data_IF_853193344571
#
_entry.id   IF_853193344571
#
_cell.length_a   1.000
_cell.length_b   1.000
_cell.length_c   1.000
_cell.angle_alpha   90.00
_cell.angle_beta   90.00
_cell.angle_gamma   90.00
#
_symmetry.space_group_name_H-M   'P 1'
#
loop_
_entity.id
_entity.type
_entity.pdbx_description
1 polymer ?
#
# COMPACT_ATOMS: atom_id res chain seq x y z
N UNK A 1 29.33 27.65 -13.35
CA UNK A 1 28.98 27.31 -12.12
C UNK A 1 27.49 27.87 -11.95
N UNK A 2 26.90 28.91 -11.66
CA UNK A 2 25.89 29.16 -11.32
C UNK A 2 24.76 28.76 -12.02
N UNK A 3 24.64 27.62 -12.99
CA UNK A 3 23.86 27.09 -13.51
C UNK A 3 23.45 25.53 -12.83
N UNK A 4 24.89 25.18 -12.83
CA UNK A 4 25.00 23.68 -11.72
C UNK A 4 24.46 24.09 -10.40
N UNK A 5 24.93 25.28 -9.86
CA UNK A 5 24.49 25.54 -8.36
C UNK A 5 22.71 25.17 -8.31
N UNK A 6 21.85 25.95 -9.21
CA UNK A 6 20.78 26.55 -9.40
C UNK A 6 19.94 24.97 -9.79
N UNK A 7 20.47 24.11 -10.73
CA UNK A 7 20.14 22.48 -10.81
C UNK A 7 20.44 21.67 -9.30
N UNK A 8 21.21 21.90 -8.72
CA UNK A 8 21.54 21.33 -7.58
C UNK A 8 20.68 21.89 -6.46
N UNK A 9 20.48 23.15 -6.19
CA UNK A 9 19.36 23.92 -5.25
C UNK A 9 18.08 23.53 -5.59
N UNK A 10 17.40 23.39 -6.99
CA UNK A 10 16.45 22.40 -7.75
C UNK A 10 15.96 21.42 -6.94
N UNK A 11 17.07 20.27 -7.53
CA UNK A 11 17.49 18.85 -6.59
C UNK A 11 17.19 19.30 -5.03
N UNK A 12 17.79 20.04 -4.36
CA UNK A 12 17.72 20.16 -2.93
C UNK A 12 15.98 20.27 -2.50
N UNK A 13 15.33 21.14 -3.08
CA UNK A 13 13.67 21.61 -3.64
C UNK A 13 12.78 20.54 -3.45
N UNK A 14 13.54 19.43 -3.93
CA UNK A 14 12.72 18.31 -4.41
C UNK A 14 13.03 16.94 -2.87
N UNK A 15 14.33 17.57 -2.17
CA UNK A 15 14.63 16.75 -1.08
C UNK A 15 14.13 17.00 0.06
N UNK A 16 13.38 18.01 0.30
CA UNK A 16 12.61 18.81 1.58
C UNK A 16 11.42 18.36 1.94
N UNK A 17 10.85 17.18 1.80
CA UNK A 17 9.84 16.41 1.46
C UNK A 17 10.33 14.40 1.77
N UNK A 18 10.99 14.48 2.80
CA UNK A 18 11.62 13.26 3.01
C UNK A 18 10.34 12.44 4.45
N UNK A 19 9.81 11.70 4.03
CA UNK A 19 9.01 11.04 4.85
C UNK A 19 8.67 9.95 3.95
N UNK A 20 9.88 8.98 3.52
CA UNK A 20 10.34 8.22 2.75
C UNK A 20 9.23 7.24 3.21
N UNK A 21 8.79 6.41 1.87
CA UNK A 21 7.63 5.45 1.85
C UNK A 21 7.51 4.38 3.03
N UNK A 22 6.58 4.04 3.02
CA UNK A 22 6.64 2.60 3.72
C UNK A 22 7.40 1.25 3.06
N UNK A 23 7.54 0.72 4.01
CA UNK A 23 8.00 -0.80 2.84
C UNK A 23 7.21 -1.34 1.72
N UNK A 24 7.12 -0.88 0.61
CA UNK A 24 5.89 -1.20 -0.08
C UNK A 24 5.72 -3.02 -0.57
N UNK A 25 5.14 -3.85 0.07
CA UNK A 25 4.50 -5.52 -0.15
C UNK A 25 3.83 -5.25 -0.96
N UNK A 26 4.14 -5.88 -2.83
CA UNK A 26 3.17 -6.24 -3.49
C UNK A 26 2.66 -7.90 -3.57
N UNK A 27 1.49 -8.22 -3.53
CA UNK A 27 1.07 -9.49 -3.94
C UNK A 27 0.58 -9.85 -4.75
N UNK A 28 1.33 -10.34 -5.59
CA UNK A 28 0.62 -10.79 -7.07
C UNK A 28 0.44 -12.08 -7.33
N UNK A 29 0.22 -13.05 -6.17
CA UNK A 29 -0.21 -14.40 -5.99
C UNK A 29 -1.93 -13.94 -5.51
N UNK A 30 -1.76 -15.33 -5.96
CA UNK A 30 -3.61 -15.39 -4.95
C UNK A 30 -3.43 -15.71 -3.84
N UNK A 31 -3.70 -15.09 -2.52
CA UNK A 31 -3.84 -15.44 -1.36
C UNK A 31 -5.73 -16.10 -0.75
N UNK A 32 -5.59 -17.30 -1.55
CA UNK A 32 -7.44 -17.57 -1.21
C UNK A 32 -7.70 -18.79 -0.34
N UNK A 33 -6.33 -18.64 0.48
CA UNK A 33 -6.06 -20.35 1.16
C UNK A 33 -5.76 -19.66 2.35
N UNK A 34 -6.54 -19.64 3.78
CA UNK A 34 -6.88 -19.62 4.62
C UNK A 34 -5.08 -20.16 5.75
N UNK A 35 -4.53 -21.07 4.94
CA UNK A 35 -3.16 -22.17 4.83
C UNK A 35 -1.91 -21.46 4.06
N UNK A 36 -1.98 -20.85 3.21
CA UNK A 36 -1.50 -19.29 2.16
C UNK A 36 -2.11 -18.62 2.69
N UNK A 37 -1.93 -18.09 3.81
CA UNK A 37 -2.18 -16.75 3.85
C UNK A 37 -0.65 -15.50 3.77
N UNK A 38 -1.06 -14.74 3.68
CA UNK A 38 0.04 -14.04 3.74
C UNK A 38 0.54 -13.61 4.94
N UNK A 39 2.14 -14.18 5.42
CA UNK A 39 2.61 -13.75 6.66
C UNK A 39 2.56 -11.94 6.75
N UNK A 40 2.51 -11.36 7.86
CA UNK A 40 2.77 -10.19 8.59
C UNK A 40 3.65 -10.17 9.64
N UNK A 41 5.03 -10.18 9.23
CA UNK A 41 6.27 -10.34 10.22
C UNK A 41 5.90 -9.63 11.87
N UNK A 42 5.27 -7.85 11.45
CA UNK A 42 5.67 -7.15 12.49
C UNK A 42 4.31 -6.27 12.29
N UNK A 43 3.31 -6.45 13.20
CA UNK A 43 2.15 -6.04 13.05
C UNK A 43 1.82 -4.15 13.79
N UNK A 44 3.22 -3.86 14.69
CA UNK A 44 3.21 -2.48 14.88
C UNK A 44 4.39 -1.63 13.90
N UNK A 45 5.46 -2.30 12.74
CA UNK A 45 6.01 -1.72 11.97
C UNK A 45 4.75 -1.23 10.79
N UNK A 46 4.70 0.66 10.77
CA UNK A 46 4.04 0.68 9.80
C UNK A 46 4.55 -0.24 7.80
N UNK A 47 3.58 -0.77 7.05
CA UNK A 47 4.03 -1.29 6.02
C UNK A 47 2.43 -1.15 5.18
N UNK A 48 2.67 -0.79 3.78
CA UNK A 48 1.74 -0.84 2.72
C UNK A 48 1.73 -2.43 2.20
N UNK A 49 0.87 -3.09 1.86
CA UNK A 49 0.27 -3.85 1.38
C UNK A 49 -0.64 -3.79 0.12
N UNK A 50 0.20 -3.76 -1.04
CA UNK A 50 -0.34 -3.41 -2.62
C UNK A 50 -0.84 -4.56 -2.93
N UNK A 51 -2.22 -5.33 -3.14
CA UNK A 51 -2.87 -6.11 -3.59
C UNK A 51 -4.17 -6.12 -4.42
N UNK A 52 -4.50 -7.09 -5.07
CA UNK A 52 -5.32 -6.94 -6.34
C UNK A 52 -6.35 -8.37 -5.85
N UNK A 53 -7.94 -7.72 -5.75
CA UNK A 53 -8.47 -8.84 -5.85
C UNK A 53 -9.13 -9.59 -7.44
N UNK A 54 -8.70 -10.47 -8.19
CA UNK A 54 -8.54 -10.86 -9.53
C UNK A 54 -9.40 -11.59 -9.65
N UNK A 55 -10.74 -12.17 -9.00
CA UNK A 55 -11.51 -12.89 -9.25
C UNK A 55 -12.69 -12.76 -8.44
N UNK A 56 -13.78 -13.17 -8.79
CA UNK A 56 -15.16 -13.24 -8.30
C UNK A 56 -15.06 -14.42 -7.31
N UNK A 57 -15.55 -13.31 -5.66
CA UNK A 57 -15.90 -14.07 -4.39
C UNK A 57 -13.89 -14.34 -3.83
N UNK A 58 -13.16 -13.65 -4.29
CA UNK A 58 -11.59 -14.18 -3.98
C UNK A 58 -11.76 -13.05 -2.78
N UNK A 59 -11.20 -14.18 -1.74
CA UNK A 59 -10.74 -13.34 -0.45
C UNK A 59 -9.73 -13.43 -0.22
N UNK A 60 -8.68 -12.55 0.43
CA UNK A 60 -7.43 -12.47 0.93
C UNK A 60 -7.14 -12.62 1.81
N UNK A 61 -6.21 -13.37 2.32
CA UNK A 61 -5.68 -14.33 4.36
C UNK A 61 -4.27 -13.41 4.14
N UNK A 62 -4.39 -12.93 5.30
CA UNK A 62 -3.69 -12.31 5.77
C UNK A 62 -2.88 -13.18 7.08
N UNK A 63 -1.88 -13.67 7.65
CA UNK A 63 -2.12 -13.73 9.17
C UNK A 63 -0.80 -13.06 10.17
N UNK A 64 -0.68 -13.23 11.10
CA UNK A 64 0.51 -12.62 12.25
C UNK A 64 0.36 -13.36 13.53
N UNK A 65 1.29 -13.32 14.24
CA UNK A 65 1.26 -13.73 15.30
C UNK A 65 1.26 -12.89 15.96
N UNK A 66 0.51 -12.63 17.23
CA UNK A 66 -0.13 -11.36 18.05
C UNK A 66 0.81 -11.79 19.45
N UNK A 67 0.53 -10.62 20.00
CA UNK A 67 0.84 -10.78 21.97
C UNK A 67 -0.40 -9.80 22.85
N UNK A 68 -0.05 -10.13 23.28
CA UNK A 68 -1.24 -10.15 24.38
C UNK A 68 -0.69 -8.13 24.44
N UNK A 69 -1.83 -7.40 24.27
CA UNK A 69 -1.48 -5.88 24.90
C UNK A 69 -0.24 -5.41 23.15
N UNK A 70 0.00 -5.73 22.86
CA UNK A 70 0.45 -5.24 21.42
C UNK A 70 -0.47 -4.63 20.80
N UNK A 71 -0.28 -2.91 19.98
CA UNK A 71 -1.13 -2.80 19.13
C UNK A 71 -1.27 -2.52 17.70
N UNK A 72 -2.36 -3.55 17.29
CA UNK A 72 -3.37 -3.82 16.29
C UNK A 72 -3.68 -2.50 15.68
N UNK A 73 -3.05 -2.17 14.51
CA UNK A 73 -3.52 -0.95 13.33
C UNK A 73 -3.85 -1.47 12.08
N UNK A 74 -5.10 -0.89 11.45
CA UNK A 74 -4.83 -0.92 9.91
C UNK A 74 -5.77 -0.44 9.20
N UNK A 75 -5.42 -0.22 8.26
CA UNK A 75 -6.51 0.91 7.48
C UNK A 75 -6.21 0.35 6.16
N UNK A 76 -7.57 -0.22 4.93
CA UNK A 76 -7.63 0.20 3.77
C UNK A 76 -7.94 1.25 3.10
N UNK A 77 -7.17 1.32 2.32
CA UNK A 77 -6.67 2.07 1.34
C UNK A 77 -7.33 1.91 0.14
N UNK A 78 -8.02 2.74 -1.14
CA UNK A 78 -8.44 2.30 -2.44
C UNK A 78 -7.68 3.30 -3.74
N UNK A 79 -6.99 2.90 -4.44
CA UNK A 79 -6.19 3.90 -5.68
C UNK A 79 -7.26 4.79 -6.01
N UNK A 80 -7.24 6.24 -6.10
CA UNK A 80 -8.25 7.12 -6.84
C UNK A 80 -8.19 7.02 -8.05
N UNK A 81 -8.54 6.12 -8.53
CA UNK A 81 -8.47 5.52 -10.67
C UNK A 81 -10.12 5.18 -10.43
N UNK A 82 -10.45 5.19 -11.40
CA UNK A 82 -12.01 5.21 -11.79
C UNK A 82 -12.57 3.57 -11.46
N UNK A 83 -11.37 2.69 -12.03
CA UNK A 83 -11.59 1.18 -11.83
C UNK A 83 -11.32 0.28 -10.13
N UNK A 84 -11.38 1.34 -9.57
CA UNK A 84 -11.20 1.04 -8.04
C UNK A 84 -12.10 1.79 -6.85
N UNK A 85 -11.79 2.89 -7.25
CA UNK A 85 -12.53 4.42 -6.38
C UNK A 85 -14.04 3.66 -5.53
N UNK A 86 -14.63 3.11 -6.15
CA UNK A 86 -15.72 2.34 -5.82
C UNK A 86 -15.71 1.14 -5.20
N UNK A 87 -14.74 0.40 -5.32
CA UNK A 87 -14.13 -0.84 -4.97
C UNK A 87 -15.16 -0.58 -3.02
N UNK A 88 -15.79 -2.04 -3.17
CA UNK A 88 -16.67 -2.12 -1.93
C UNK A 88 -16.19 -3.49 -0.89
N UNK A 89 -15.35 -2.92 0.06
CA UNK A 89 -14.20 -4.76 0.71
C UNK A 89 -15.08 -4.06 2.15
N UNK A 90 -14.82 -5.91 2.70
CA UNK A 90 -15.55 -6.15 4.02
C UNK A 90 -13.93 -6.44 4.84
N UNK A 91 -13.61 -6.00 6.16
CA UNK A 91 -12.68 -6.00 5.97
C UNK A 91 -12.90 -7.38 7.57
N UNK A 92 -12.03 -8.18 7.45
CA UNK A 92 -12.82 -9.28 9.15
C UNK A 92 -11.00 -9.45 9.74
N UNK A 93 -11.12 -9.25 11.33
CA UNK A 93 -9.90 -9.71 11.90
C UNK A 93 -10.22 -10.90 12.90
N UNK A 94 -9.70 -11.90 12.82
CA UNK A 94 -10.53 -12.95 13.54
C UNK A 94 -9.20 -13.74 14.09
N UNK A 95 -9.47 -14.56 15.16
CA UNK A 95 -8.23 -15.24 15.89
C UNK A 95 -9.11 -15.70 17.53
N UNK A 96 -8.08 -15.69 18.61
CA UNK A 96 -8.25 -15.89 19.60
C UNK A 96 -8.88 -15.23 21.13
N UNK A 97 -10.17 -14.64 19.85
CA UNK A 97 -10.54 -13.57 20.65
C UNK A 97 -11.41 -14.56 21.53
N UNK A 98 -11.80 -14.22 22.97
CA UNK A 98 -12.84 -14.49 23.61
C UNK A 98 -14.21 -14.14 24.13
N UNK A 99 -13.85 -12.60 23.77
CA UNK A 99 -14.91 -11.75 23.87
C UNK A 99 -15.79 -11.23 22.66
N UNK A 100 -14.70 -11.13 21.11
CA UNK A 100 -15.62 -11.18 20.32
C UNK A 100 -16.84 -11.54 19.73
N UNK A 101 -17.84 -11.29 19.36
CA UNK A 101 -18.78 -11.89 17.88
C UNK A 101 -18.24 -13.05 17.16
N UNK A 102 -19.35 -13.89 17.07
CA UNK A 102 -19.19 -14.97 16.66
C UNK A 102 -19.60 -14.73 14.95
N UNK A 103 -18.58 -14.92 14.13
CA UNK A 103 -19.06 -14.56 12.64
C UNK A 103 -19.97 -15.00 11.91
N UNK A 104 -21.36 -15.45 12.31
CA UNK A 104 -22.39 -16.62 11.62
C UNK A 104 -21.90 -16.48 10.28
N UNK A 105 -22.29 -15.36 9.52
CA UNK A 105 -22.52 -15.27 8.35
C UNK A 105 -21.26 -15.16 7.46
N UNK A 106 -19.86 -15.38 8.33
CA UNK A 106 -18.76 -16.03 7.57
C UNK A 106 -18.14 -17.33 8.16
N UNK A 107 -19.16 -18.03 8.90
CA UNK A 107 -18.47 -19.31 9.34
C UNK A 107 -17.99 -20.49 8.76
N UNK A 108 -18.46 -20.66 7.11
CA UNK A 108 -18.22 -21.13 6.22
C UNK A 108 -16.60 -21.04 5.62
N UNK A 109 -16.23 -19.55 5.81
CA UNK A 109 -15.24 -19.61 5.67
C UNK A 109 -14.05 -18.92 6.41
N UNK A 110 -14.54 -19.11 7.77
CA UNK A 110 -13.69 -18.90 8.52
C UNK A 110 -13.60 -20.06 9.73
N UNK A 111 -14.85 -21.32 9.92
CA UNK A 111 -14.63 -21.96 10.37
C UNK A 111 -15.16 -21.46 11.95
N UNK A 112 -16.03 -22.48 12.63
CA UNK A 112 -16.85 -22.06 13.84
C UNK A 112 -16.18 -21.96 15.38
N UNK A 113 -14.62 -22.11 15.20
CA UNK A 113 -13.75 -21.86 16.48
C UNK A 113 -13.04 -20.22 16.47
N UNK A 114 -13.29 -19.84 15.68
CA UNK A 114 -12.81 -18.61 15.45
C UNK A 114 -13.70 -17.24 16.21
N UNK A 115 -13.73 -16.27 16.47
CA UNK A 115 -14.24 -15.03 16.91
C UNK A 115 -13.87 -14.13 15.77
N UNK A 116 -14.15 -12.95 15.83
CA UNK A 116 -13.45 -11.76 15.16
C UNK A 116 -14.31 -10.51 15.13
N UNK A 117 -14.03 -9.38 14.56
CA UNK A 117 -14.41 -7.87 14.12
C UNK A 117 -14.80 -8.06 12.83
N UNK A 118 -15.95 -8.03 11.97
CA UNK A 118 -16.26 -7.46 11.03
C UNK A 118 -16.20 -5.94 10.80
N UNK A 119 -15.22 -5.73 10.05
CA UNK A 119 -15.25 -4.05 9.78
C UNK A 119 -16.03 -3.62 8.18
N UNK A 120 -17.08 -3.45 8.45
CA UNK A 120 -17.52 -3.27 7.19
C UNK A 120 -17.65 -1.83 5.87
N UNK A 121 -17.49 -1.92 5.07
CA UNK A 121 -17.49 -0.89 3.94
C UNK A 121 -17.17 0.39 4.42
N UNK A 122 -16.45 1.23 4.28
CA UNK A 122 -16.51 2.23 5.28
C UNK A 122 -17.01 3.36 3.56
N UNK A 123 -17.89 3.72 4.36
CA UNK A 123 -18.71 4.89 4.00
C UNK A 123 -17.30 6.73 3.42
N UNK A 124 -16.23 6.18 4.55
CA UNK A 124 -15.39 7.33 3.73
C UNK A 124 -14.65 7.61 2.49
N UNK A 125 -15.19 8.50 1.99
CA UNK A 125 -14.15 9.11 0.90
C UNK A 125 -13.19 10.29 0.84
N UNK A 126 -12.52 10.72 2.26
CA UNK A 126 -11.00 11.21 2.21
C UNK A 126 -10.59 11.19 1.31
N UNK A 127 -9.60 12.08 0.35
CA UNK A 127 -8.71 11.77 -0.72
C UNK A 127 -7.64 11.73 0.38
N UNK A 128 -6.47 11.34 0.29
CA UNK A 128 -5.60 11.00 0.90
C UNK A 128 -4.20 11.17 -0.78
N UNK A 129 -3.35 12.22 -0.78
CA UNK A 129 -2.08 12.07 -1.47
C UNK A 129 -0.95 12.32 -1.19
N UNK A 130 -0.45 11.13 -1.69
CA UNK A 130 0.99 10.58 -1.27
C UNK A 130 2.49 11.40 -1.78
N UNK A 131 2.91 11.90 -1.36
CA UNK A 131 3.53 12.52 -2.31
C UNK A 131 4.63 12.59 -2.41
N UNK A 132 4.96 10.79 -2.30
CA UNK A 132 6.79 10.19 -2.81
C UNK A 132 6.79 9.58 -3.68
N UNK A 133 5.61 8.64 -4.13
CA UNK A 133 5.26 8.04 -4.91
C UNK A 133 4.21 8.72 -5.90
N UNK A 134 3.86 10.28 -5.91
CA UNK A 134 3.00 10.85 -6.23
C UNK A 134 1.67 10.22 -6.96
N UNK A 135 0.69 9.53 -5.91
CA UNK A 135 -0.23 8.77 -6.36
C UNK A 135 -1.83 9.12 -5.22
N UNK A 136 -2.64 8.78 -5.88
CA UNK A 136 -4.18 9.51 -4.76
C UNK A 136 -4.66 8.01 -4.65
N UNK A 137 -4.98 8.67 -3.07
CA UNK A 137 -5.79 7.36 -2.91
C UNK A 137 -7.67 7.87 -2.34
N UNK A 138 -8.27 6.77 -1.56
CA UNK A 138 -9.07 6.98 -1.11
C UNK A 138 -8.95 5.93 -0.13
N UNK A 139 -9.15 6.63 1.35
CA UNK A 139 -9.33 6.04 2.45
C UNK A 139 -10.78 5.76 2.81
N UNK A 140 -10.81 4.11 3.26
CA UNK A 140 -12.05 3.56 3.43
C UNK A 140 -12.18 3.11 4.71
N UNK A 141 -11.57 1.94 5.01
CA UNK A 141 -11.74 1.64 6.76
C UNK A 141 -10.64 1.92 7.13
N UNK A 142 -11.05 2.05 9.09
CA UNK A 142 -9.77 2.21 9.28
C UNK A 142 -9.96 1.44 11.11
N UNK A 143 -9.31 0.41 11.62
CA UNK A 143 -9.57 -0.06 13.16
C UNK A 143 -8.17 -0.53 13.63
N UNK A 144 -8.89 -0.27 14.54
CA UNK A 144 -7.35 -0.45 15.80
C UNK A 144 -8.34 -1.34 17.55
N UNK A 145 -6.97 -1.63 17.54
CA UNK A 145 -6.79 -2.79 19.03
C UNK A 145 -6.06 -2.82 19.78
N UNK A 146 -6.03 -3.02 20.96
CA UNK A 146 -5.26 -3.55 21.65
C UNK A 146 -5.49 -5.06 21.85
N UNK A 147 -4.31 -6.00 21.41
CA UNK A 147 -4.35 -7.71 21.08
C UNK A 147 -5.07 -8.08 22.90
N UNK A 148 -6.01 -8.87 22.96
CA UNK A 148 -6.56 -9.26 24.28
C UNK A 148 -5.45 -10.48 24.63
N UNK A 149 -5.13 -11.43 23.93
CA UNK A 149 -4.50 -13.05 23.79
C UNK A 149 -3.24 -13.26 23.29
N UNK A 150 -2.36 -13.89 23.34
CA UNK A 150 -1.44 -14.21 22.45
C UNK A 150 -2.04 -15.34 21.56
N UNK A 151 -1.26 -15.58 20.46
CA UNK A 151 -1.63 -17.00 19.22
C UNK A 151 -1.46 -16.11 18.23
N UNK A 152 -2.12 -16.58 17.14
CA UNK A 152 -1.97 -16.76 15.74
C UNK A 152 -3.21 -15.76 15.53
N UNK A 153 -3.79 -14.82 14.75
CA UNK A 153 -4.75 -13.92 14.10
C UNK A 153 -4.75 -13.85 12.74
N UNK A 154 -5.89 -13.89 11.82
CA UNK A 154 -6.16 -13.48 10.79
C UNK A 154 -6.23 -12.35 10.01
N UNK A 155 -6.29 -11.89 8.96
CA UNK A 155 -7.29 -10.52 8.32
C UNK A 155 -7.93 -11.52 7.17
N UNK A 156 -8.90 -11.22 6.89
CA UNK A 156 -9.76 -11.40 5.50
C UNK A 156 -10.24 -10.58 5.12
N UNK A 157 -9.66 -10.56 3.86
CA UNK A 157 -10.73 -8.80 3.10
C UNK A 157 -11.14 -9.41 1.88
N UNK A 158 -12.30 -9.19 1.79
CA UNK A 158 -12.94 -9.61 0.02
C UNK A 158 -14.06 -8.44 -0.54
N UNK A 159 -14.43 -8.60 -1.57
CA UNK A 159 -15.74 -7.96 -2.03
C UNK A 159 -17.20 -8.80 -1.59
N UNK A 160 -18.02 -8.11 -0.71
CA UNK A 160 -19.24 -8.81 -0.71
C UNK A 160 -20.14 -8.81 -1.94
N UNK A 161 -19.60 -8.36 -3.15
CA UNK A 161 -20.71 -8.44 -4.35
C UNK A 161 -19.60 -9.05 -5.27
N UNK A 162 -18.96 -9.10 -4.92
CA UNK A 162 -17.52 -10.11 -5.83
C UNK A 162 -17.22 -9.27 -6.82
N UNK A 163 -16.79 -8.12 -6.55
CA UNK A 163 -15.97 -6.72 -7.41
C UNK A 163 -14.20 -7.20 -7.53
N UNK A 164 -13.74 -7.17 -8.33
CA UNK A 164 -12.63 -7.55 -8.52
C UNK A 164 -12.08 -5.71 -8.53
N UNK A 165 -10.66 -5.55 -7.87
CA UNK A 165 -10.27 -4.07 -7.87
C UNK A 165 -9.04 -4.31 -7.11
N UNK A 166 -8.31 -3.09 -6.88
CA UNK A 166 -7.01 -3.17 -6.31
C UNK A 166 -7.50 -2.43 -5.11
N UNK A 167 -6.75 -2.78 -3.68
CA UNK A 167 -6.83 -2.00 -2.51
C UNK A 167 -5.27 -1.88 -1.98
N UNK A 168 -4.98 -0.73 -1.33
CA UNK A 168 -3.91 -1.27 -0.18
C UNK A 168 -4.36 -1.28 1.12
N UNK A 169 -3.78 -2.59 2.02
CA UNK A 169 -4.10 -2.91 3.29
C UNK A 169 -2.51 -2.11 4.15
N UNK A 170 -2.67 -0.91 4.71
CA UNK A 170 -1.95 -0.21 5.68
C UNK A 170 -1.98 -1.41 7.24
N UNK A 171 -0.88 -1.79 7.79
CA UNK A 171 -0.81 -1.94 9.07
C UNK A 171 0.65 -1.55 9.63
N UNK A 172 0.24 -1.34 11.21
CA UNK A 172 0.93 -0.61 12.00
C UNK A 172 1.36 0.84 11.53
N UNK A 173 1.93 1.52 12.63
CA UNK A 173 2.05 3.08 12.47
C UNK A 173 3.47 3.55 12.74
N UNK A 174 4.29 2.39 13.38
CA UNK A 174 5.69 2.79 13.63
C UNK A 174 6.56 2.84 12.22
N UNK A 175 6.73 3.67 12.26
CA UNK A 175 7.78 4.20 10.71
C UNK A 175 9.32 4.06 11.26
N UNK A 176 9.81 3.23 10.93
CA UNK A 176 11.45 3.16 10.64
C UNK A 176 11.98 3.66 9.63
N UNK A 177 12.60 4.49 9.63
CA UNK A 177 13.58 5.50 8.46
C UNK A 177 15.06 4.98 8.06
N UNK A 178 15.63 4.63 7.28
CA UNK A 178 16.97 4.51 7.24
C UNK A 178 17.64 4.65 5.53
N UNK A 179 18.93 5.48 5.34
CA UNK A 179 19.39 5.32 3.99
C UNK A 179 19.17 4.48 3.21
N UNK A 180 18.80 2.87 3.76
CA UNK A 180 18.65 2.41 2.87
C UNK A 180 17.08 2.28 1.96
N UNK A 181 16.24 2.70 2.83
CA UNK A 181 14.76 3.34 1.83
C UNK A 181 14.76 4.09 1.15
N UNK A 182 15.99 5.84 1.37
CA UNK A 182 16.53 6.71 0.42
C UNK A 182 16.89 6.00 -0.53
N UNK A 183 17.97 5.30 -0.93
CA UNK A 183 18.63 4.17 -1.77
C UNK A 183 17.80 3.60 -2.97
N UNK A 184 16.54 2.45 -2.28
CA UNK A 184 16.04 2.23 -2.53
C UNK A 184 14.11 2.54 -3.57
N UNK A 185 14.16 4.41 -3.22
CA UNK A 185 12.73 5.11 -3.39
C UNK A 185 13.05 5.15 -5.18
N UNK A 186 13.92 5.00 -5.85
CA UNK A 186 13.33 5.09 -7.06
C UNK A 186 12.98 4.10 -7.64
N UNK A 187 13.31 2.77 -7.01
CA UNK A 187 12.52 1.73 -7.49
C UNK A 187 11.47 1.12 -6.66
N UNK A 188 10.89 2.01 -5.56
CA UNK A 188 9.67 1.56 -4.97
C UNK A 188 8.91 2.66 -5.81
N UNK A 189 9.16 3.89 -6.06
CA UNK A 189 8.73 4.53 -7.14
C UNK A 189 7.88 4.57 -8.28
N UNK A 190 8.89 4.00 -8.62
CA UNK A 190 8.34 2.93 -10.34
C UNK A 190 7.53 1.89 -9.66
N UNK A 191 7.80 0.99 -8.85
CA UNK A 191 6.93 0.33 -8.71
C UNK A 191 5.51 0.40 -8.56
N UNK A 192 5.48 1.53 -7.40
CA UNK A 192 3.81 2.08 -7.00
C UNK A 192 3.55 2.77 -8.47
N UNK A 193 4.02 3.47 -9.06
CA UNK A 193 3.21 3.96 -10.16
C UNK A 193 3.10 3.18 -11.32
N UNK A 194 4.13 1.72 -11.53
CA UNK A 194 3.52 1.20 -12.22
C UNK A 194 2.49 0.04 -12.41
N UNK A 195 1.96 0.05 -11.01
CA UNK A 195 0.80 -1.04 -10.26
C UNK A 195 -0.06 -0.05 -10.32
N UNK A 196 0.00 1.38 -10.18
CA UNK A 196 -1.12 2.61 -10.65
C UNK A 196 -1.67 2.81 -11.64
N UNK A 197 -0.56 2.88 -12.80
CA UNK A 197 -0.33 2.95 -14.55
C UNK A 197 0.67 2.53 -14.93
N UNK A 198 0.62 1.38 -15.63
CA UNK A 198 1.73 0.92 -16.00
C UNK A 198 2.39 2.05 -17.03
N UNK A 199 1.26 2.68 -17.55
CA UNK A 199 2.01 3.61 -18.90
C UNK A 199 2.49 4.78 -18.19
N UNK A 200 2.61 5.14 -17.01
CA UNK A 200 2.18 6.39 -16.53
C UNK A 200 4.61 6.29 -15.64
N UNK A 201 5.45 5.60 -15.72
CA UNK A 201 6.53 5.52 -15.27
C UNK A 201 7.36 5.47 -16.58
N UNK A 202 7.12 5.07 -17.64
CA UNK A 202 7.48 4.54 -18.89
C UNK A 202 7.55 5.56 -19.66
N UNK A 203 6.24 6.78 -19.49
CA UNK A 203 6.07 8.23 -20.08
C UNK A 203 6.65 8.85 -19.70
N UNK A 204 7.49 8.93 -18.23
CA UNK A 204 7.93 9.88 -18.03
C UNK A 204 9.82 9.42 -18.08
N UNK A 205 9.86 8.31 -18.07
CA UNK A 205 11.34 7.91 -18.75
C UNK A 205 11.59 8.43 -19.95
N UNK A 206 10.40 8.54 -20.81
CA UNK A 206 10.52 8.93 -22.95
C UNK A 206 10.54 10.07 -22.49
N UNK A 207 9.88 11.15 -21.63
CA UNK A 207 10.03 12.60 -21.74
C UNK A 207 11.66 13.10 -20.86
N UNK A 208 12.19 12.29 -19.83
CA UNK A 208 13.58 12.33 -19.64
C UNK A 208 14.71 12.17 -20.36
N UNK A 209 14.14 11.01 -21.51
CA UNK A 209 15.25 10.87 -22.47
C UNK A 209 15.02 11.85 -23.40
N UNK A 210 13.96 12.19 -24.16
CA UNK A 210 14.45 13.08 -25.24
C UNK A 210 14.80 14.86 -24.52
N UNK A 211 14.40 15.10 -23.21
CA UNK A 211 15.13 16.66 -22.39
C UNK A 211 16.32 16.07 -22.19
N UNK A 212 16.85 15.16 -21.86
CA UNK A 212 18.56 14.96 -21.95
C UNK A 212 18.86 14.82 -23.68
N UNK A 213 18.44 14.45 -24.42
CA UNK A 213 18.51 14.35 -25.58
C UNK A 213 18.76 16.14 -26.32
N UNK A 214 18.17 16.72 -26.15
CA UNK A 214 17.56 17.84 -26.01
C UNK A 214 18.80 18.89 -25.20
N UNK A 215 19.18 18.65 -24.26
CA UNK A 215 20.02 19.18 -23.69
C UNK A 215 21.12 19.35 -24.28
N UNK A 216 21.71 17.61 -24.28
CA UNK A 216 22.86 17.64 -25.72
C UNK A 216 23.35 18.16 -26.70
N UNK A 217 22.19 18.17 -27.60
CA UNK A 217 22.40 18.70 -28.79
C UNK A 217 22.42 20.42 -28.14
N UNK A 218 22.13 21.01 -27.60
CA UNK A 218 22.07 22.32 -27.05
C UNK A 218 23.39 22.66 -26.42
N UNK A 219 24.14 21.56 -25.81
CA UNK A 219 25.22 21.73 -25.31
C UNK A 219 26.52 21.81 -26.28
N UNK A 220 26.37 20.73 -27.64
CA UNK A 220 27.26 20.82 -28.52
C UNK A 220 26.59 21.49 -29.26
N UNK A 221 25.90 22.50 -29.52
CA UNK A 221 25.20 23.76 -30.54
C UNK A 221 26.33 24.93 -30.05
N UNK A 222 26.01 25.06 -28.75
CA UNK A 222 27.00 26.17 -28.00
C UNK A 222 28.07 26.03 -27.79
N UNK A 223 28.91 25.06 -27.92
CA UNK A 223 30.47 24.65 -28.39
C UNK A 223 30.50 24.98 -29.52
N UNK A 224 29.64 25.01 -30.88
CA UNK A 224 30.33 25.32 -31.89
C UNK A 224 29.95 26.96 -32.21
N UNK A 225 29.77 27.80 -31.30
CA UNK A 225 29.80 29.38 -31.35
C UNK A 225 30.83 29.82 -30.77
N UNK A 226 31.01 29.29 -30.08
CA UNK A 226 32.40 29.96 -29.19
C UNK A 226 33.99 29.30 -29.73
#
# INVERSE_FOLDING_TARGET
MKKIIIVILLWLLFISQIAVAHQGIFIDKTINDIDKSYEIKDIEKSTAIYARLTEENNIHFYSFQGKKGQNFYSQIMLPNTEGDKELLLVQILFGPFEEARILKDYTEILGDQYRGYVIPPGNNRTKFFEPFTQTAYIKKQQFSLELPTDGTYYIAIFSPVGQQGRYVLTIGKDEEFGLKELLDYPKTWFKVNYWFNPIRPFAILVLLALIIFGLVKLIKGLKKIL
#
